data_IF_853344545382
#
_entry.id   IF_853344545382
#
_cell.length_a   1.000
_cell.length_b   1.000
_cell.length_c   1.000
_cell.angle_alpha   90.00
_cell.angle_beta   90.00
_cell.angle_gamma   90.00
#
_symmetry.space_group_name_H-M   'P 1'
#
loop_
_entity.id
_entity.type
_entity.pdbx_description
1 polymer ?
#
# COMPACT_ATOMS: atom_id res chain seq x y z
N UNK A 1 14.43 11.14 3.61
CA UNK A 1 14.74 10.04 2.55
C UNK A 1 13.36 10.59 2.11
N UNK A 2 13.33 10.55 0.70
CA UNK A 2 12.40 10.84 -0.51
C UNK A 2 11.77 9.40 -0.99
N UNK A 3 11.26 8.57 0.17
CA UNK A 3 10.96 7.21 -0.65
C UNK A 3 9.53 7.82 -0.59
N UNK A 4 8.76 7.07 -1.80
CA UNK A 4 7.82 7.14 -2.06
C UNK A 4 7.42 5.89 -2.97
N UNK A 5 5.96 5.86 -2.93
CA UNK A 5 5.10 4.48 -3.48
C UNK A 5 3.98 5.15 -5.20
N UNK A 6 4.64 4.30 -6.08
CA UNK A 6 3.82 5.07 -7.14
C UNK A 6 2.74 3.51 -7.55
N UNK A 7 1.84 3.58 -7.81
CA UNK A 7 0.91 2.80 -9.44
C UNK A 7 0.36 3.37 -10.23
N UNK A 8 0.37 2.72 -11.07
CA UNK A 8 -0.34 3.02 -12.91
C UNK A 8 -0.94 1.75 -13.25
N UNK A 9 -1.84 1.96 -13.54
CA UNK A 9 -2.60 0.42 -14.80
C UNK A 9 -1.73 0.80 -15.75
N UNK A 10 -1.24 -0.59 -16.50
CA UNK A 10 -0.83 -0.90 -17.85
C UNK A 10 -1.77 -0.91 -18.98
N UNK A 11 -3.14 -1.04 -18.66
CA UNK A 11 -3.91 -1.28 -19.62
C UNK A 11 -5.60 -0.84 -18.86
N UNK A 12 -5.86 0.73 -18.77
CA UNK A 12 -6.98 1.41 -17.95
C UNK A 12 -7.88 0.71 -18.89
N UNK A 13 -7.99 0.58 -20.23
CA UNK A 13 -9.40 0.82 -21.28
C UNK A 13 -10.06 -0.70 -21.05
N UNK A 14 -9.38 -1.28 -19.88
CA UNK A 14 -9.74 -2.95 -20.49
C UNK A 14 -10.26 -3.43 -18.93
N UNK A 15 -9.91 -2.57 -17.76
CA UNK A 15 -10.21 -2.68 -16.23
C UNK A 15 -10.22 -4.08 -15.69
N UNK A 16 -9.12 -4.80 -16.15
CA UNK A 16 -9.05 -6.44 -15.45
C UNK A 16 -8.08 -6.18 -14.30
N UNK A 17 -7.53 -6.80 -13.18
CA UNK A 17 -7.28 -6.52 -12.01
C UNK A 17 -5.07 -6.86 -11.95
N UNK A 18 -5.31 -8.02 -13.47
CA UNK A 18 -3.83 -7.78 -13.37
C UNK A 18 -2.87 -7.05 -14.20
N UNK A 19 -3.58 -5.68 -14.83
CA UNK A 19 -2.86 -4.90 -15.39
C UNK A 19 -1.96 -3.67 -14.76
N UNK A 20 -1.28 -3.84 -14.03
CA UNK A 20 -0.59 -2.89 -12.92
C UNK A 20 0.81 -2.98 -12.10
N UNK A 21 1.27 -2.02 -12.62
CA UNK A 21 2.76 -1.54 -11.74
C UNK A 21 2.96 -1.20 -10.59
N UNK A 22 3.67 -1.51 -9.43
CA UNK A 22 3.66 -0.88 -8.38
C UNK A 22 5.12 -0.84 -7.95
N UNK A 23 5.48 0.21 -8.20
CA UNK A 23 7.16 0.99 -7.70
C UNK A 23 6.87 1.52 -6.40
N UNK A 24 8.30 1.68 -6.03
CA UNK A 24 8.90 1.95 -4.74
C UNK A 24 10.07 3.10 -5.18
N UNK A 25 10.60 4.07 -4.98
CA UNK A 25 11.52 4.56 -5.33
C UNK A 25 12.38 5.49 -3.66
N UNK A 26 13.62 5.15 -3.71
CA UNK A 26 14.17 6.46 -3.15
C UNK A 26 15.42 6.93 -3.54
N UNK A 27 16.45 7.44 -2.39
CA UNK A 27 17.48 7.75 -2.93
C UNK A 27 18.42 6.77 -3.34
N UNK A 28 18.41 5.32 -3.47
CA UNK A 28 19.26 4.41 -3.54
C UNK A 28 18.58 3.81 -5.09
N UNK A 29 16.99 4.41 -5.55
CA UNK A 29 16.65 4.42 -7.11
C UNK A 29 15.01 4.07 -7.28
N UNK A 30 14.79 3.45 -8.29
CA UNK A 30 13.58 2.70 -8.36
C UNK A 30 13.61 0.91 -8.32
N UNK A 31 12.67 0.59 -7.70
CA UNK A 31 12.36 -1.17 -7.97
C UNK A 31 11.12 -1.37 -7.68
N UNK A 32 10.42 -2.53 -8.55
CA UNK A 32 9.39 -2.94 -8.63
C UNK A 32 8.64 -3.65 -6.73
N UNK A 33 7.54 -3.04 -6.45
CA UNK A 33 7.03 -3.69 -4.90
C UNK A 33 6.33 -5.35 -5.72
N UNK A 34 6.64 -6.40 -4.68
CA UNK A 34 6.36 -7.75 -4.64
C UNK A 34 5.58 -7.67 -3.79
N UNK A 35 4.26 -8.61 -4.09
CA UNK A 35 3.09 -8.76 -3.34
C UNK A 35 4.11 -10.06 -2.51
N UNK A 36 5.01 -10.28 -2.44
CA UNK A 36 5.55 -11.84 -1.69
C UNK A 36 5.64 -11.74 -0.53
N UNK A 37 6.66 -10.69 0.51
CA UNK A 37 6.81 -10.38 1.67
C UNK A 37 4.87 -10.31 2.26
N UNK A 38 4.33 -9.38 1.78
CA UNK A 38 3.07 -8.89 2.37
C UNK A 38 2.21 -10.67 2.63
N UNK A 39 1.72 -11.10 1.22
CA UNK A 39 0.95 -12.25 1.40
C UNK A 39 1.58 -13.56 2.30
N UNK A 40 3.20 -13.43 2.64
CA UNK A 40 3.57 -14.16 3.52
C UNK A 40 3.09 -13.81 5.11
N UNK A 41 2.93 -12.75 4.99
CA UNK A 41 2.74 -12.03 6.53
C UNK A 41 0.66 -12.06 6.42
N UNK A 42 0.03 -11.87 5.74
CA UNK A 42 -1.38 -12.27 5.32
C UNK A 42 -1.66 -12.41 4.46
N UNK A 43 -2.27 -13.39 3.47
CA UNK A 43 -2.87 -13.91 2.17
C UNK A 43 -4.10 -13.20 2.10
N UNK A 44 -4.69 -12.05 1.81
CA UNK A 44 -5.40 -11.56 1.41
C UNK A 44 -5.69 -11.38 -0.33
N UNK A 45 -5.08 -11.08 -1.36
CA UNK A 45 -4.96 -11.73 -2.87
C UNK A 45 -3.78 -12.40 -3.47
N UNK A 46 -3.94 -13.41 -3.33
CA UNK A 46 -2.65 -14.02 -4.38
C UNK A 46 -2.49 -13.90 -5.94
N UNK A 47 -3.57 -13.12 -6.19
CA UNK A 47 -3.36 -12.70 -7.85
C UNK A 47 -2.87 -11.19 -7.54
N UNK A 48 -2.03 -11.25 -6.39
CA UNK A 48 -1.46 -9.24 -6.88
C UNK A 48 -2.51 -8.30 -6.30
N UNK A 49 -1.58 -7.14 -6.68
CA UNK A 49 -2.05 -5.77 -6.39
C UNK A 49 -3.52 -5.22 -6.95
N UNK A 50 -4.44 -4.67 -6.10
CA UNK A 50 -5.22 -3.84 -6.64
C UNK A 50 -5.68 -2.69 -5.73
N UNK A 51 -6.30 -1.59 -6.49
CA UNK A 51 -6.92 -0.15 -5.91
C UNK A 51 -8.46 -0.18 -6.13
N UNK A 52 -8.45 1.38 -5.77
CA UNK A 52 -9.95 1.56 -6.06
C UNK A 52 -11.10 1.31 -5.38
N UNK A 53 -11.14 0.69 -4.65
CA UNK A 53 -12.47 0.10 -3.92
C UNK A 53 -11.95 -1.10 -2.52
N UNK A 54 -12.50 -1.39 -2.08
CA UNK A 54 -13.01 -1.61 -0.87
C UNK A 54 -12.86 -3.29 -1.19
N UNK A 55 -12.08 -4.10 -1.17
CA UNK A 55 -11.27 -5.56 -1.14
C UNK A 55 -10.36 -5.74 -0.90
N UNK A 56 -10.08 -7.27 -1.30
CA UNK A 56 -8.83 -8.35 -1.13
C UNK A 56 -7.54 -7.44 -1.96
N UNK A 57 -7.36 -7.08 -3.40
CA UNK A 57 -6.45 -6.80 -3.30
C UNK A 57 -5.88 -5.26 -3.09
N UNK A 58 -6.71 -4.17 -3.00
CA UNK A 58 -6.62 -3.47 -1.83
C UNK A 58 -5.86 -3.53 -0.81
N UNK A 59 -6.55 -4.78 0.24
CA UNK A 59 -5.71 -4.84 1.35
C UNK A 59 -4.38 -5.60 1.29
N UNK A 60 -4.47 -6.54 -0.03
CA UNK A 60 -3.13 -6.92 -0.13
C UNK A 60 -1.91 -5.45 -0.57
N UNK A 61 -2.27 -4.83 -0.97
CA UNK A 61 -1.36 -3.83 -1.55
C UNK A 61 -1.39 -2.60 -0.80
N UNK A 62 -2.22 -2.15 0.26
CA UNK A 62 -2.12 -1.75 1.96
C UNK A 62 -1.02 -2.08 2.94
N UNK A 63 -1.05 -3.24 2.56
CA UNK A 63 -0.10 -4.65 3.62
C UNK A 63 1.29 -4.49 3.36
N UNK A 64 1.55 -4.20 1.63
CA UNK A 64 2.38 -4.11 1.44
C UNK A 64 3.62 -3.02 1.15
N UNK A 65 2.61 -2.00 1.30
CA UNK A 65 3.12 -0.61 1.10
C UNK A 65 3.87 -0.10 2.70
N UNK A 66 2.76 -0.90 3.85
CA UNK A 66 3.44 -0.67 5.35
C UNK A 66 3.99 -1.59 5.55
N UNK A 67 4.22 -2.45 4.91
CA UNK A 67 5.34 -3.82 5.30
C UNK A 67 6.98 -3.31 5.11
N UNK A 68 6.75 -2.68 4.11
CA UNK A 68 7.79 -1.73 3.13
C UNK A 68 8.20 -0.82 3.80
N UNK A 69 7.44 0.10 3.99
CA UNK A 69 7.69 1.66 4.53
C UNK A 69 8.07 1.70 6.07
N UNK A 70 7.27 0.45 7.17
CA UNK A 70 8.11 0.29 8.26
C UNK A 70 9.12 -0.61 8.79
N UNK A 71 8.88 -1.74 7.83
CA UNK A 71 9.98 -2.79 8.23
C UNK A 71 9.09 -3.41 9.42
N UNK A 72 8.27 -3.39 9.64
CA UNK A 72 7.73 -3.85 10.75
C UNK A 72 5.96 -4.55 10.33
N UNK A 73 6.23 -5.81 10.51
CA UNK A 73 5.24 -6.68 10.36
C UNK A 73 3.81 -6.59 11.15
N UNK A 74 3.92 -5.83 12.95
CA UNK A 74 2.87 -5.97 13.82
C UNK A 74 2.46 -4.49 13.11
N UNK A 75 3.15 -3.33 12.97
CA UNK A 75 2.42 -2.00 12.70
C UNK A 75 1.80 -2.14 11.39
N UNK A 76 2.38 -3.13 10.56
CA UNK A 76 1.75 -2.67 9.04
C UNK A 76 0.64 -4.10 8.89
N UNK A 77 0.71 -4.98 10.60
CA UNK A 77 -0.53 -5.70 10.18
C UNK A 77 -2.07 -4.97 11.07
N UNK A 78 -1.61 -4.30 12.02
CA UNK A 78 -2.38 -3.09 12.95
C UNK A 78 -3.25 -2.07 12.31
N UNK A 79 -2.14 -1.44 11.20
CA UNK A 79 -2.78 -0.45 10.21
C UNK A 79 -3.40 -0.75 9.24
N UNK A 80 -2.85 -1.21 8.42
CA UNK A 80 -3.20 -1.29 6.96
C UNK A 80 -4.85 -1.86 6.44
N UNK A 81 -5.59 -2.03 7.26
CA UNK A 81 -6.94 -1.70 6.91
C UNK A 81 -7.62 -0.73 7.06
N UNK A 82 -6.76 0.62 8.11
CA UNK A 82 -7.79 1.72 7.74
C UNK A 82 -6.62 2.42 7.11
N UNK A 83 -5.51 2.38 6.78
CA UNK A 83 -4.89 2.76 5.79
C UNK A 83 -5.12 2.45 3.96
N UNK A 84 -6.35 1.11 3.71
CA UNK A 84 -6.52 0.92 2.55
C UNK A 84 -7.14 1.62 2.61
N UNK A 85 -8.77 2.24 3.93
CA UNK A 85 -9.77 2.81 3.53
C UNK A 85 -9.63 3.96 3.28
N UNK A 86 -8.43 4.54 4.04
CA UNK A 86 -8.32 6.23 3.83
C UNK A 86 -7.73 6.13 2.77
N UNK A 87 -6.94 5.87 1.80
CA UNK A 87 -5.86 6.16 0.79
C UNK A 87 -5.89 5.09 -0.53
N UNK A 88 -5.88 3.76 -0.21
CA UNK A 88 -5.57 2.75 -1.04
C UNK A 88 -7.34 2.04 -1.94
N UNK A 89 -8.56 2.47 -1.54
CA UNK A 89 -9.73 2.14 -1.90
C UNK A 89 -9.92 3.55 -2.89
N UNK A 90 -9.32 4.42 -2.79
CA UNK A 90 -10.13 5.83 -3.05
C UNK A 90 -8.85 6.52 -4.81
N UNK A 91 -7.92 5.63 -4.60
CA UNK A 91 -6.63 5.87 -5.88
C UNK A 91 -7.75 5.74 -7.23
N UNK A 92 -6.95 6.73 -8.92
CA UNK A 92 -7.41 6.47 -9.40
C UNK A 92 -6.38 5.46 -10.25
N UNK A 93 -6.58 5.42 -11.77
CA UNK A 93 -5.28 4.87 -12.68
C UNK A 93 -3.91 5.32 -12.21
N UNK A 94 -3.78 6.05 -11.43
CA UNK A 94 -2.40 6.57 -11.52
C UNK A 94 -2.43 6.92 -10.10
N UNK A 95 -1.47 7.10 -8.32
CA UNK A 95 -1.27 6.74 -7.50
C UNK A 95 -0.18 7.43 -7.12
N UNK A 96 0.31 8.43 -6.24
CA UNK A 96 1.40 8.35 -5.60
C UNK A 96 1.23 8.79 -4.42
N UNK A 97 1.80 8.00 -2.76
CA UNK A 97 2.17 8.05 -1.98
C UNK A 97 3.54 8.03 -1.17
N UNK A 98 4.29 9.34 -0.72
CA UNK A 98 5.09 9.34 -0.21
C UNK A 98 5.45 8.58 1.11
N UNK A 99 6.17 8.43 1.74
CA UNK A 99 6.79 7.96 3.40
C UNK A 99 6.44 9.02 4.20
N UNK A 100 6.68 10.19 3.73
CA UNK A 100 5.99 11.52 4.77
C UNK A 100 4.54 10.97 5.08
N UNK A 101 3.59 10.94 4.21
CA UNK A 101 2.28 10.38 4.40
C UNK A 101 2.07 9.65 5.10
N UNK A 102 2.39 8.37 5.12
CA UNK A 102 2.35 7.53 5.28
C UNK A 102 2.60 7.66 6.65
N UNK A 103 3.96 8.04 7.28
CA UNK A 103 4.45 8.30 8.52
C UNK A 103 3.48 8.99 9.32
N UNK A 104 2.85 10.19 8.73
CA UNK A 104 1.69 10.87 9.03
C UNK A 104 0.55 10.26 9.83
N UNK A 105 -0.02 9.60 8.85
CA UNK A 105 -0.97 8.65 8.67
C UNK A 105 -0.89 7.47 10.35
N UNK A 106 0.05 7.02 10.24
CA UNK A 106 0.61 6.13 11.34
C UNK A 106 0.60 6.86 13.02
N UNK A 107 1.39 8.11 12.81
CA UNK A 107 1.29 9.29 13.99
C UNK A 107 0.08 9.44 14.55
N UNK A 108 -0.71 9.47 13.24
CA UNK A 108 -1.96 10.02 13.96
C UNK A 108 -3.02 8.98 14.19
N UNK A 109 -2.71 7.41 13.85
CA UNK A 109 -3.24 6.33 14.73
C UNK A 109 -2.82 6.38 15.90
N UNK A 110 -1.69 6.28 16.10
CA UNK A 110 -1.20 6.27 17.64
C UNK A 110 -2.00 7.06 18.66
N UNK A 111 -2.08 8.38 18.21
CA UNK A 111 -2.68 9.42 18.88
C UNK A 111 -4.40 9.11 19.40
N UNK A 112 -4.95 8.16 17.97
CA UNK A 112 -6.30 7.57 18.44
C UNK A 112 -6.82 6.74 19.46
N UNK A 113 -5.57 6.21 19.56
CA UNK A 113 -5.28 4.41 20.31
C UNK A 113 -4.88 4.88 21.57
N UNK A 114 -3.88 6.30 21.87
CA UNK A 114 -3.38 6.73 23.00
C UNK A 114 -4.48 7.28 24.03
N UNK A 115 -5.31 7.88 23.62
CA UNK A 115 -6.65 8.60 23.87
C UNK A 115 -7.82 7.95 24.79
N UNK A 116 -7.76 6.44 24.56
CA UNK A 116 -9.16 5.52 25.38
C UNK A 116 -8.47 4.77 26.56
#
# INVERSE_FOLDING_TARGET
MNKGYFGRRLNPAQATASDVEVVTQDDYGKRILSPLPSLKLRNHSPDGFSWGYHGSGPAQLALAILLDATLDGEVAQANYQDFKDEFVATWGDNWCILLSEITQFLEEQKVVYSGK
#
